data_IF_457901637795
#
_entry.id   IF_457901637795
#
_cell.length_a   1.000
_cell.length_b   1.000
_cell.length_c   1.000
_cell.angle_alpha   90.00
_cell.angle_beta   90.00
_cell.angle_gamma   90.00
#
_symmetry.space_group_name_H-M   'P 1'
#
loop_
_entity.id
_entity.type
_entity.pdbx_description
1 polymer ?
#
# COMPACT_ATOMS: atom_id res chain seq x y z
N UNK A 1 -22.84 12.54 23.82
CA UNK A 1 -21.99 12.49 22.70
C UNK A 1 -22.55 11.55 21.45
N UNK A 2 -22.34 12.19 20.18
CA UNK A 2 -23.08 11.44 18.79
C UNK A 2 -21.30 10.95 18.53
N UNK A 3 -21.24 9.14 18.73
CA UNK A 3 -20.56 8.48 18.56
C UNK A 3 -19.90 9.07 16.95
N UNK A 4 -18.67 9.28 16.54
CA UNK A 4 -18.14 9.31 15.40
C UNK A 4 -18.48 7.89 14.73
N UNK A 5 -19.41 8.23 13.05
CA UNK A 5 -19.36 6.52 12.99
C UNK A 5 -17.93 5.71 11.85
N UNK A 6 -17.08 6.65 12.16
CA UNK A 6 -16.05 6.32 11.67
C UNK A 6 -15.06 5.67 13.26
N UNK A 7 -15.18 6.15 14.00
CA UNK A 7 -15.31 5.54 15.37
C UNK A 7 -15.42 3.90 15.60
N UNK A 8 -16.54 4.24 15.57
CA UNK A 8 -17.58 3.10 15.76
C UNK A 8 -17.56 1.88 14.59
N UNK A 9 -16.99 2.44 13.41
CA UNK A 9 -16.88 1.68 12.76
C UNK A 9 -15.60 1.01 12.66
N UNK A 10 -14.55 1.28 13.54
CA UNK A 10 -13.38 1.11 13.52
C UNK A 10 -13.31 0.47 14.46
N UNK A 11 -13.84 0.63 15.47
CA UNK A 11 -14.05 0.08 16.83
C UNK A 11 -14.38 -1.69 16.49
N UNK A 12 -15.07 -1.92 15.73
CA UNK A 12 -15.89 -2.79 15.56
C UNK A 12 -15.20 -4.08 14.92
N UNK A 13 -13.74 -3.31 14.07
CA UNK A 13 -12.81 -3.85 13.48
C UNK A 13 -12.09 -4.85 14.86
N UNK A 14 -11.72 -4.08 15.86
CA UNK A 14 -11.33 -4.63 17.28
C UNK A 14 -11.20 -6.11 17.78
N UNK A 15 -10.61 -6.99 17.20
CA UNK A 15 -10.76 -8.17 18.04
C UNK A 15 -10.96 -9.48 17.02
N UNK A 16 -11.33 -9.06 15.50
CA UNK A 16 -12.01 -9.90 14.60
C UNK A 16 -10.90 -10.95 14.48
N UNK A 17 -11.29 -12.14 13.92
CA UNK A 17 -10.62 -12.94 13.48
C UNK A 17 -10.32 -12.82 12.21
N UNK A 18 -9.51 -12.96 11.89
CA UNK A 18 -9.33 -12.93 10.33
C UNK A 18 -10.04 -14.32 9.65
N UNK A 19 -9.39 -15.15 10.33
CA UNK A 19 -9.71 -16.87 9.78
C UNK A 19 -11.03 -16.94 9.75
N UNK A 20 -12.03 -16.68 10.51
CA UNK A 20 -13.18 -17.15 10.75
C UNK A 20 -14.12 -16.96 9.48
N UNK A 21 -15.31 -17.33 9.22
CA UNK A 21 -15.75 -16.76 7.90
C UNK A 21 -16.76 -15.63 8.16
N UNK A 22 -16.91 -14.50 9.54
CA UNK A 22 -17.38 -13.93 10.12
C UNK A 22 -16.39 -13.16 9.82
N UNK A 23 -15.43 -13.19 10.53
CA UNK A 23 -14.46 -12.44 10.39
C UNK A 23 -13.89 -11.51 8.89
N UNK A 24 -13.75 -12.90 7.46
CA UNK A 24 -13.19 -12.67 6.96
C UNK A 24 -14.37 -11.77 5.87
N UNK A 25 -15.74 -12.27 6.05
CA UNK A 25 -17.09 -11.51 5.85
C UNK A 25 -17.12 -9.49 6.14
N UNK A 26 -16.83 -9.70 7.67
CA UNK A 26 -16.73 -7.98 8.18
C UNK A 26 -15.06 -7.47 7.49
N UNK A 27 -14.25 -7.90 7.47
CA UNK A 27 -12.97 -7.46 7.09
C UNK A 27 -13.48 -6.91 5.52
N UNK A 28 -14.21 -7.80 4.81
CA UNK A 28 -14.40 -7.92 2.89
C UNK A 28 -15.46 -6.61 2.83
N UNK A 29 -16.22 -6.37 3.98
CA UNK A 29 -17.16 -5.23 3.85
C UNK A 29 -16.33 -4.04 4.61
N UNK A 30 -15.40 -4.20 5.20
CA UNK A 30 -14.58 -2.72 5.69
C UNK A 30 -13.92 -2.62 4.44
N UNK A 31 -13.11 -3.55 3.92
CA UNK A 31 -12.85 -2.74 2.54
C UNK A 31 -13.43 -2.21 1.60
N UNK A 32 -14.35 -2.37 1.48
CA UNK A 32 -15.56 -1.80 0.56
C UNK A 32 -15.95 0.01 1.29
N UNK A 33 -15.36 -0.06 2.65
CA UNK A 33 -15.78 1.42 3.00
C UNK A 33 -15.34 2.55 2.34
N UNK A 34 -16.41 3.30 2.55
CA UNK A 34 -16.20 4.75 1.96
C UNK A 34 -15.16 5.73 2.98
N UNK A 35 -15.18 5.53 3.65
CA UNK A 35 -13.74 5.66 5.04
C UNK A 35 -12.97 4.86 4.79
N UNK A 36 -11.71 5.74 4.58
CA UNK A 36 -10.36 5.02 4.45
C UNK A 36 -9.77 4.74 5.53
N UNK A 37 -9.96 5.36 6.72
CA UNK A 37 -9.11 4.93 7.76
C UNK A 37 -10.07 3.46 8.06
N UNK A 38 -11.40 3.11 8.13
CA UNK A 38 -11.27 1.75 8.21
C UNK A 38 -11.25 0.82 7.32
N UNK A 39 -10.79 1.19 6.10
CA UNK A 39 -10.32 0.22 4.77
C UNK A 39 -8.75 0.41 5.32
N UNK A 40 -7.85 1.01 5.78
CA UNK A 40 -6.22 0.96 6.32
C UNK A 40 -6.86 0.14 7.37
N UNK A 41 -7.49 -0.05 8.52
CA UNK A 41 -7.87 -0.68 9.80
C UNK A 41 -8.22 -2.25 9.22
N UNK A 42 -8.84 -2.24 8.39
CA UNK A 42 -8.87 -3.76 7.32
C UNK A 42 -7.82 -4.51 7.34
N UNK A 43 -7.13 -4.12 5.91
CA UNK A 43 -5.96 -4.32 5.44
C UNK A 43 -5.23 -4.64 5.88
N UNK A 44 -4.60 -3.79 7.42
CA UNK A 44 -3.74 -4.03 8.61
C UNK A 44 -4.07 -5.18 9.14
N UNK A 45 -5.14 -6.04 9.62
CA UNK A 45 -5.76 -6.75 9.83
C UNK A 45 -5.47 -8.01 9.40
N UNK A 46 -5.86 -7.78 7.90
CA UNK A 46 -5.71 -9.18 6.84
C UNK A 46 -3.91 -9.02 6.57
N UNK A 47 -3.20 -8.05 6.34
CA UNK A 47 -1.72 -8.66 6.25
C UNK A 47 -1.25 -9.25 7.94
N UNK A 48 -1.65 -8.50 8.78
CA UNK A 48 -0.94 -9.51 10.02
C UNK A 48 -1.48 -10.59 10.06
N UNK A 49 -2.66 -11.11 9.99
CA UNK A 49 -3.20 -12.12 10.13
C UNK A 49 -2.69 -13.05 8.60
N UNK A 50 -1.94 -12.72 7.41
CA UNK A 50 -2.04 -13.19 6.35
C UNK A 50 -3.07 -14.56 5.89
N UNK A 51 -4.37 -13.56 5.97
CA UNK A 51 -5.50 -13.73 5.45
C UNK A 51 -5.35 -13.84 4.36
N UNK A 52 -5.26 -14.59 3.27
CA UNK A 52 -5.08 -14.96 1.62
C UNK A 52 -6.14 -14.70 1.42
N UNK A 53 -7.15 -15.21 1.79
CA UNK A 53 -8.56 -15.04 0.90
C UNK A 53 -8.88 -13.96 0.79
N UNK A 54 -8.31 -12.68 1.31
CA UNK A 54 -8.61 -11.36 1.56
C UNK A 54 -8.14 -10.76 0.18
N UNK A 55 -7.35 -10.92 -0.38
CA UNK A 55 -6.41 -10.73 -1.89
C UNK A 55 -6.67 -9.95 -2.61
N UNK A 56 -7.61 -10.94 -3.02
CA UNK A 56 -8.97 -10.05 -3.92
C UNK A 56 -9.73 -8.85 -3.65
N UNK A 57 -10.02 -8.82 -2.13
CA UNK A 57 -10.44 -7.57 -1.63
C UNK A 57 -9.44 -6.43 -1.14
N UNK A 58 -8.43 -6.92 -0.87
CA UNK A 58 -7.92 -5.56 -1.24
C UNK A 58 -7.21 -4.96 -2.30
N UNK A 59 -6.87 -5.57 -3.47
CA UNK A 59 -6.41 -5.27 -5.11
C UNK A 59 -7.47 -4.65 -5.44
N UNK A 60 -9.09 -4.96 -4.99
CA UNK A 60 -10.36 -4.20 -5.39
C UNK A 60 -10.20 -2.79 -4.72
N UNK A 61 -9.73 -2.73 -3.65
CA UNK A 61 -10.06 -1.47 -2.54
C UNK A 61 -8.51 -0.79 -2.87
N UNK A 62 -7.48 -1.07 -3.68
CA UNK A 62 -6.50 -0.21 -3.91
C UNK A 62 -7.19 0.45 -4.87
N UNK A 63 -7.49 -0.72 -5.99
CA UNK A 63 -7.61 -0.02 -7.37
C UNK A 63 -8.79 0.98 -7.34
N UNK A 64 -9.58 1.12 -6.31
CA UNK A 64 -10.57 1.26 -6.09
C UNK A 64 -10.43 3.22 -5.74
N UNK A 65 -9.35 3.14 -4.91
CA UNK A 65 -8.83 4.39 -4.03
C UNK A 65 -7.47 4.90 -4.76
N UNK A 66 -7.05 4.08 -5.68
CA UNK A 66 -6.30 4.70 -6.47
C UNK A 66 -7.28 5.62 -7.65
N UNK A 67 -8.32 4.90 -8.29
CA UNK A 67 -8.54 5.90 -8.88
C UNK A 67 -9.70 7.22 -9.02
N UNK A 68 -10.35 7.13 -7.10
CA UNK A 68 -10.64 8.06 -6.73
C UNK A 68 -9.63 9.05 -6.02
N UNK A 69 -8.72 9.32 -6.20
CA UNK A 69 -7.47 10.12 -5.44
C UNK A 69 -7.31 10.35 -4.17
N UNK A 70 -7.05 11.79 -4.16
CA UNK A 70 -6.56 12.46 -2.55
C UNK A 70 -8.55 12.42 -2.20
N UNK A 71 -9.36 13.01 -2.55
CA UNK A 71 -10.13 12.79 -1.49
C UNK A 71 -10.93 11.58 -0.71
N UNK A 72 -10.64 10.53 -1.79
CA UNK A 72 -11.32 9.22 -1.38
C UNK A 72 -9.88 8.63 0.51
N UNK A 73 -8.94 9.24 -0.31
CA UNK A 73 -7.34 8.42 1.08
C UNK A 73 -6.73 9.53 1.40
N UNK A 74 -7.01 10.90 2.82
CA UNK A 74 -6.27 11.90 3.07
C UNK A 74 -5.01 11.05 3.33
N UNK A 75 -3.73 11.60 3.11
CA UNK A 75 -2.64 11.39 3.64
C UNK A 75 -1.98 9.81 3.07
N UNK A 76 -3.06 9.33 1.87
CA UNK A 76 -2.15 8.25 0.89
C UNK A 76 -2.27 7.23 2.20
N UNK A 77 -3.07 6.94 3.61
CA UNK A 77 -2.73 5.84 4.77
C UNK A 77 -3.51 4.85 4.45
N UNK A 78 -4.67 4.44 3.54
CA UNK A 78 -5.02 3.38 3.02
C UNK A 78 -4.85 2.68 1.78
N UNK A 79 -4.22 2.99 0.91
CA UNK A 79 -3.45 2.91 -0.42
C UNK A 79 -1.84 2.12 0.18
N UNK A 80 -1.37 2.92 1.41
CA UNK A 80 -0.31 2.56 2.23
C UNK A 80 -0.34 1.07 3.07
N UNK A 81 -1.31 1.20 3.40
CA UNK A 81 -1.20 -0.17 4.57
C UNK A 81 -2.00 -1.18 3.94
N UNK A 82 -2.52 -0.90 2.70
CA UNK A 82 -3.00 -2.25 1.57
C UNK A 82 -2.23 -2.92 1.08
N UNK A 83 -0.99 -1.76 0.14
CA UNK A 83 0.00 -2.23 -0.44
C UNK A 83 1.08 -2.88 0.75
N UNK A 84 0.97 -2.77 1.87
CA UNK A 84 1.80 -3.13 3.00
C UNK A 84 1.00 -4.54 3.20
N UNK A 85 0.06 -4.77 3.32
CA UNK A 85 -0.95 -6.28 3.23
C UNK A 85 -0.49 -7.17 2.28
N UNK A 86 -0.82 -6.59 1.12
CA UNK A 86 -0.11 -7.29 -0.44
C UNK A 86 1.37 -8.16 -0.17
N UNK A 87 1.96 -6.74 0.25
CA UNK A 87 3.33 -7.40 0.32
C UNK A 87 3.36 -8.47 1.24
N UNK A 88 2.90 -8.02 2.43
CA UNK A 88 3.12 -9.71 3.75
C UNK A 88 2.46 -10.84 2.99
N UNK A 89 1.21 -10.82 2.42
CA UNK A 89 0.57 -12.19 1.52
C UNK A 89 1.24 -12.84 0.47
N UNK A 90 2.73 -12.11 -0.01
CA UNK A 90 3.40 -12.28 -1.00
C UNK A 90 2.95 -12.24 -2.22
N UNK A 91 2.07 -10.94 -2.45
CA UNK A 91 0.92 -11.27 -3.80
C UNK A 91 1.63 -10.47 -4.58
N UNK A 92 1.67 -11.61 -6.15
CA UNK A 92 2.43 -11.56 -6.63
C UNK A 92 1.56 -10.58 -8.36
N UNK A 93 1.63 -9.37 -8.07
CA UNK A 93 0.93 -8.28 -8.92
C UNK A 93 2.07 -7.40 -8.86
N UNK A 94 2.66 -7.23 -10.33
CA UNK A 94 3.56 -6.12 -10.52
C UNK A 94 2.71 -4.81 -11.10
N UNK A 95 1.56 -4.97 -11.62
CA UNK A 95 1.47 -4.04 -12.01
C UNK A 95 0.79 -2.93 -11.23
N UNK A 96 0.14 -3.70 -10.27
CA UNK A 96 -0.47 -3.27 -8.83
C UNK A 96 0.43 -2.27 -8.45
N UNK A 97 1.73 -2.79 -8.24
CA UNK A 97 3.06 -2.44 -7.83
C UNK A 97 3.17 -1.31 -8.40
N UNK A 98 3.58 -1.51 -9.68
CA UNK A 98 4.43 -0.42 -10.44
C UNK A 98 2.94 0.63 -10.61
N UNK A 99 2.40 0.66 -10.24
CA UNK A 99 0.89 1.78 -10.52
C UNK A 99 1.11 2.78 -8.80
N UNK A 100 1.12 2.06 -8.02
CA UNK A 100 1.90 3.01 -6.79
C UNK A 100 2.83 3.26 -6.40
N UNK A 101 3.81 2.60 -7.16
CA UNK A 101 5.56 3.72 -7.21
C UNK A 101 5.28 4.37 -7.96
N UNK A 102 4.34 4.94 -8.83
CA UNK A 102 3.99 6.03 -9.53
C UNK A 102 2.72 6.85 -9.13
N UNK A 103 2.26 6.73 -8.27
CA UNK A 103 1.44 7.85 -6.90
C UNK A 103 2.23 8.64 -6.38
N UNK A 104 1.58 9.97 -7.05
CA UNK A 104 1.99 10.91 -6.55
C UNK A 104 0.52 11.67 -6.14
N UNK A 105 0.87 12.25 -4.45
CA UNK A 105 -0.46 12.70 -4.07
C UNK A 105 -0.40 14.06 -3.04
N UNK A 106 -0.86 14.87 -3.94
CA UNK A 106 -0.26 16.54 -3.36
C UNK A 106 -1.44 16.81 -2.54
N UNK A 107 -1.31 17.63 -1.40
CA UNK A 107 -2.64 17.54 -0.60
C UNK A 107 -1.78 19.23 -0.28
N UNK A 108 -2.72 19.84 0.09
CA UNK A 108 -2.75 21.52 0.83
C UNK A 108 -2.08 21.26 2.42
N UNK A 109 -0.60 22.32 2.44
CA UNK A 109 -0.48 22.55 3.81
C UNK A 109 -0.43 24.33 3.98
N UNK A 110 -0.36 24.56 5.12
CA UNK A 110 0.11 26.24 5.78
C UNK A 110 0.68 26.59 4.83
N UNK A 111 1.89 26.02 4.65
CA UNK A 111 2.95 26.72 3.02
C UNK A 111 2.59 26.22 2.06
N UNK A 112 1.74 25.67 1.59
CA UNK A 112 1.81 25.20 -0.03
C UNK A 112 1.11 24.00 0.19
N UNK A 113 1.58 23.11 -0.78
CA UNK A 113 1.75 21.55 -1.16
C UNK A 113 2.57 20.52 -0.83
N UNK A 114 2.34 19.57 -0.03
CA UNK A 114 3.28 17.86 -0.09
C UNK A 114 2.84 17.01 -0.65
N UNK A 115 3.70 16.50 -1.10
CA UNK A 115 3.37 15.48 -1.30
C UNK A 115 3.46 13.95 -0.26
N UNK A 116 2.17 13.13 -0.26
CA UNK A 116 1.73 12.64 0.79
C UNK A 116 2.38 10.99 0.33
N UNK A 117 2.49 10.43 -0.98
CA UNK A 117 2.54 9.64 -1.20
C UNK A 117 3.97 8.58 -1.21
N UNK A 118 4.68 9.40 -0.72
CA UNK A 118 5.98 8.95 -1.22
C UNK A 118 6.68 7.25 0.31
N UNK A 119 5.93 6.98 1.25
CA UNK A 119 5.45 5.90 2.00
C UNK A 119 4.57 4.82 0.88
N UNK A 120 4.05 4.84 0.53
CA UNK A 120 3.21 4.22 -0.65
C UNK A 120 3.77 3.49 -1.79
N UNK A 121 4.98 4.28 -2.70
CA UNK A 121 6.18 4.31 -3.63
C UNK A 121 7.04 3.43 -2.81
N UNK A 122 7.71 3.51 -1.65
CA UNK A 122 8.64 2.62 -0.59
C UNK A 122 8.02 1.35 -0.56
N UNK A 123 6.71 0.95 -0.39
CA UNK A 123 6.20 -0.11 0.00
C UNK A 123 5.86 -1.01 -1.36
N UNK A 124 5.44 -0.56 -2.09
CA UNK A 124 5.02 -0.56 -3.40
C UNK A 124 6.54 -0.62 -4.50
N UNK A 125 7.65 -0.73 -4.37
CA UNK A 125 8.67 -1.14 -4.65
C UNK A 125 9.25 -2.29 -3.95
N UNK A 126 8.83 -2.75 -2.53
CA UNK A 126 9.69 -3.44 -1.98
C UNK A 126 8.63 -4.72 -2.54
N UNK A 127 7.27 -4.84 -2.83
CA UNK A 127 6.20 -5.78 -3.18
C UNK A 127 6.54 -6.16 -5.05
N UNK A 128 6.98 -5.12 -5.78
CA UNK A 128 7.52 -4.96 -7.20
C UNK A 128 8.86 -5.77 -6.68
N UNK A 129 9.77 -5.89 -6.08
CA UNK A 129 10.97 -6.75 -5.31
C UNK A 129 11.24 -8.25 -5.13
N UNK A 130 9.70 -8.41 -4.38
CA UNK A 130 9.35 -9.89 -4.69
C UNK A 130 8.64 -10.73 -5.70
N UNK A 131 7.62 -9.48 -6.46
CA UNK A 131 7.61 -10.13 -8.10
C UNK A 131 8.29 -10.82 -9.36
N UNK A 132 7.72 -11.73 -10.45
CA UNK A 132 8.30 -12.47 -11.47
C UNK A 132 8.62 -11.25 -12.50
N UNK A 133 8.36 -9.63 -11.89
CA UNK A 133 8.71 -8.72 -13.33
C UNK A 133 9.95 -8.65 -13.66
N UNK A 134 10.07 -9.02 -14.99
CA UNK A 134 11.75 -8.68 -15.88
C UNK A 134 11.93 -7.40 -15.69
N UNK A 135 11.28 -6.25 -15.57
CA UNK A 135 11.83 -4.77 -15.19
C UNK A 135 11.61 -4.32 -13.85
N UNK A 136 11.99 -5.41 -12.58
CA UNK A 136 11.55 -4.82 -11.56
C UNK A 136 12.63 -4.12 -11.28
N UNK A 137 13.60 -4.52 -11.35
CA UNK A 137 15.14 -4.06 -11.21
C UNK A 137 15.00 -2.13 -12.44
N UNK A 138 14.67 -2.06 -13.50
CA UNK A 138 15.15 -0.83 -14.00
C UNK A 138 14.07 -0.04 -12.78
N UNK A 139 12.62 -0.33 -12.72
CA UNK A 139 11.61 0.60 -11.73
C UNK A 139 12.06 1.25 -10.43
N UNK A 140 12.61 0.25 -9.97
CA UNK A 140 13.56 1.10 -8.70
C UNK A 140 14.57 1.43 -8.91
N UNK A 141 15.57 1.61 -9.76
CA UNK A 141 16.45 2.23 -10.11
C UNK A 141 15.62 3.60 -10.35
N UNK A 142 14.95 3.86 -11.41
CA UNK A 142 14.20 5.08 -11.60
C UNK A 142 13.51 5.56 -10.30
N UNK A 143 13.26 4.52 -9.21
CA UNK A 143 12.85 5.10 -7.84
C UNK A 143 13.70 6.26 -7.02
N UNK A 144 15.06 5.58 -7.60
CA UNK A 144 16.36 5.97 -6.27
C UNK A 144 16.07 8.09 -6.29
N UNK A 145 15.56 8.09 -7.83
CA UNK A 145 16.02 9.41 -8.39
C UNK A 145 14.32 10.22 -7.94
N UNK A 146 13.91 9.21 -7.21
CA UNK A 146 12.55 10.39 -6.57
C UNK A 146 12.93 11.58 -5.81
N UNK A 147 12.13 12.81 -5.71
CA UNK A 147 12.44 13.74 -5.28
C UNK A 147 12.30 13.69 -3.44
N UNK A 148 11.28 12.49 -2.83
CA UNK A 148 10.86 12.64 -1.71
C UNK A 148 12.47 11.44 -0.88
N UNK A 149 12.83 11.53 -0.18
CA UNK A 149 13.75 10.78 0.77
C UNK A 149 13.03 9.34 1.22
N UNK A 150 11.67 9.10 1.91
CA UNK A 150 11.56 7.78 2.06
C UNK A 150 11.18 6.83 0.47
N UNK A 151 10.78 7.41 -0.47
CA UNK A 151 10.55 6.61 -1.68
C UNK A 151 12.09 6.62 -2.17
N UNK A 152 13.21 7.15 -1.90
CA UNK A 152 14.85 6.50 -2.51
C UNK A 152 14.97 5.48 -1.82
N UNK A 153 14.64 5.86 -0.67
CA UNK A 153 15.02 4.71 1.09
C UNK A 153 14.69 3.70 0.99
N UNK A 154 12.81 3.33 0.27
CA UNK A 154 12.38 2.29 -0.34
C UNK A 154 13.01 1.83 -1.49
N UNK A 155 13.51 2.18 -2.40
CA UNK A 155 14.20 1.81 -3.96
C UNK A 155 15.31 1.32 -3.11
N UNK A 156 16.30 2.02 -2.58
CA UNK A 156 17.38 1.08 -2.47
C UNK A 156 17.16 0.01 -1.21
N UNK A 157 16.36 -0.34 -0.15
CA UNK A 157 16.12 -1.56 0.37
C UNK A 157 15.46 -2.77 -0.50
N UNK A 158 14.28 -2.29 -1.70
CA UNK A 158 14.27 -2.73 -2.48
C UNK A 158 15.11 -3.63 -3.29
N UNK A 159 15.88 -3.03 -4.01
CA UNK A 159 17.16 -3.53 -4.35
C UNK A 159 18.11 -4.60 -3.60
N UNK A 160 18.32 -3.92 -2.26
CA UNK A 160 19.01 -4.97 -1.89
C UNK A 160 18.42 -6.33 -1.60
N UNK A 161 16.99 -6.48 -1.32
CA UNK A 161 16.34 -7.33 -1.75
C UNK A 161 16.62 -8.55 -2.63
N UNK A 162 16.74 -7.73 -3.66
CA UNK A 162 16.87 -8.49 -5.41
C UNK A 162 18.64 -8.86 -5.13
N UNK A 163 19.39 -8.33 -4.09
CA UNK A 163 20.92 -8.58 -4.54
C UNK A 163 21.79 -8.36 -5.21
N UNK A 164 22.29 -9.59 -5.73
CA UNK A 164 23.50 -9.16 -6.92
C UNK A 164 23.27 -8.84 -8.37
N UNK A 165 21.83 -9.27 -8.67
CA UNK A 165 20.99 -8.84 -9.72
C UNK A 165 20.92 -6.82 -9.84
N UNK A 166 21.19 -6.74 -8.78
CA UNK A 166 20.41 -5.07 -9.05
C UNK A 166 22.08 -4.65 -9.10
N UNK A 167 23.53 -5.27 -8.49
CA UNK A 167 24.73 -4.42 -8.66
C UNK A 167 25.12 -4.23 -9.45
N UNK A 168 24.86 -4.82 -10.84
CA UNK A 168 25.53 -4.63 -11.81
C UNK A 168 24.84 -3.58 -13.00
N UNK A 169 23.55 -2.92 -12.84
CA UNK A 169 22.88 -2.16 -12.90
C UNK A 169 23.26 -0.64 -12.02
N UNK A 170 23.10 -0.59 -10.83
CA UNK A 170 23.78 0.39 -10.05
C UNK A 170 25.26 1.03 -10.07
N UNK A 171 25.95 -0.39 -10.83
CA UNK A 171 27.06 0.25 -11.36
C UNK A 171 27.29 0.99 -12.58
N UNK A 172 26.26 1.33 -13.51
CA UNK A 172 26.31 2.21 -14.51
C UNK A 172 25.45 3.78 -14.13
N UNK A 173 25.14 3.66 -12.97
CA UNK A 173 24.76 4.84 -13.00
C UNK A 173 25.33 5.84 -11.79
#
# INVERSE_FOLDING_TARGET
MKNDPIEGAIGRLDGVDAHSAEGKKQLRKALESKFSLVTAKAARIAGDALAMELAEALVSAFARLLARGSEADKGCVALTDIARALVKLDHDDADLFRRGMKHIQMEGTWGGSVDVAPELRAVCAMGLANSRDPKKLQAMVELLADREWPARAGAARALAVVGSEAASLLLRY
#
